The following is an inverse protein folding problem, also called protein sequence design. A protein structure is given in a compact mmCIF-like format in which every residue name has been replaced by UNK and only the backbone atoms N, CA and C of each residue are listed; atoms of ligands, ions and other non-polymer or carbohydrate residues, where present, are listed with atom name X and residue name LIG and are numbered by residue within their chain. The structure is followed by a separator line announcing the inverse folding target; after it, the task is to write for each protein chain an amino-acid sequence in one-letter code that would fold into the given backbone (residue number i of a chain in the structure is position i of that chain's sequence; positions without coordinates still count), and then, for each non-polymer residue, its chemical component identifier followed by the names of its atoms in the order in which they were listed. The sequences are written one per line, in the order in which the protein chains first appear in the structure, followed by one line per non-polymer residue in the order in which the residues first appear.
data_IF_467130699210
#
_entry.id   IF_467130699210
#
_cell.length_a   1.000
_cell.length_b   1.000
_cell.length_c   1.000
_cell.angle_alpha   90.00
_cell.angle_beta   90.00
_cell.angle_gamma   90.00
#
_symmetry.space_group_name_H-M   'P 1'
#
loop_
_entity.id
_entity.type
_entity.pdbx_description
1 polymer ?
#
# COMPACT_ATOMS: atom_id res chain seq x y z
N UNK A 1 -64.43 36.40 25.12
CA UNK A 1 -64.80 35.18 24.44
C UNK A 1 -63.44 35.18 23.69
N UNK A 2 -62.18 34.45 24.64
CA UNK A 2 -60.93 34.20 23.38
C UNK A 2 -60.97 32.69 22.51
N UNK A 3 -61.19 32.94 20.84
CA UNK A 3 -61.00 31.58 20.55
C UNK A 3 -59.50 30.94 19.97
N UNK A 4 -59.51 29.88 20.88
CA UNK A 4 -58.29 29.10 20.80
C UNK A 4 -57.74 28.38 19.14
N UNK A 5 -56.69 29.46 18.75
CA UNK A 5 -56.44 28.45 17.44
C UNK A 5 -55.86 27.10 17.99
N UNK A 6 -56.09 25.90 17.43
CA UNK A 6 -55.26 25.04 17.92
C UNK A 6 -54.63 24.86 15.81
N UNK A 7 -53.09 24.84 16.63
CA UNK A 7 -52.36 24.54 15.25
C UNK A 7 -52.18 23.14 15.31
N UNK A 8 -52.27 22.56 13.97
CA UNK A 8 -51.83 21.14 13.54
C UNK A 8 -50.47 21.20 13.02
N UNK A 9 -48.92 20.48 13.96
CA UNK A 9 -48.38 20.23 13.10
C UNK A 9 -48.57 19.11 12.22
N UNK A 10 -47.85 19.09 10.93
CA UNK A 10 -47.66 17.88 9.84
C UNK A 10 -46.52 17.31 10.29
N UNK A 11 -46.29 16.43 10.55
CA UNK A 11 -44.73 15.89 10.72
C UNK A 11 -44.93 15.14 9.04
N UNK A 12 -43.62 15.23 8.42
CA UNK A 12 -43.30 14.48 7.16
C UNK A 12 -43.04 13.12 7.22
N UNK A 13 -44.03 12.37 6.58
CA UNK A 13 -43.61 10.65 7.06
C UNK A 13 -42.45 10.57 5.89
N UNK A 14 -41.16 10.23 6.32
CA UNK A 14 -39.96 10.05 5.64
C UNK A 14 -40.37 8.51 5.23
N UNK A 15 -40.41 8.28 3.80
CA UNK A 15 -40.90 7.00 3.09
C UNK A 15 -39.41 6.65 2.98
N UNK A 16 -38.41 6.05 3.85
CA UNK A 16 -37.14 5.55 3.19
C UNK A 16 -37.25 4.42 1.93
N UNK A 17 -37.36 4.56 1.22
CA UNK A 17 -37.51 3.87 0.17
C UNK A 17 -36.18 2.79 -0.02
N UNK A 18 -36.70 1.56 -0.06
CA UNK A 18 -35.22 0.67 0.20
C UNK A 18 -35.01 0.49 -1.28
N UNK A 19 -33.76 1.20 -1.75
CA UNK A 19 -33.49 0.58 -3.14
C UNK A 19 -32.76 -0.60 -2.75
N UNK A 20 -32.86 -1.72 -3.40
CA UNK A 20 -33.04 -2.89 -4.05
C UNK A 20 -31.34 -2.62 -4.94
N UNK A 21 -30.07 -3.15 -4.30
CA UNK A 21 -29.06 -2.84 -5.50
C UNK A 21 -29.35 -4.48 -6.20
N UNK A 22 -29.61 -3.51 -7.35
CA UNK A 22 -29.13 -4.67 -8.67
C UNK A 22 -28.02 -5.32 -8.39
N UNK A 23 -28.18 -6.73 -8.34
CA UNK A 23 -26.47 -7.11 -8.89
C UNK A 23 -25.97 -6.39 -9.97
N UNK A 24 -24.95 -6.12 -9.92
CA UNK A 24 -24.30 -6.01 -11.55
C UNK A 24 -23.33 -7.47 -11.74
N UNK A 25 -24.53 -7.52 -12.98
CA UNK A 25 -23.77 -9.17 -14.02
C UNK A 25 -22.38 -9.39 -13.77
N UNK A 26 -22.12 -10.41 -13.35
CA UNK A 26 -20.83 -10.89 -12.98
C UNK A 26 -20.09 -10.82 -14.28
N UNK A 27 -18.69 -10.09 -14.68
CA UNK A 27 -17.97 -10.25 -16.24
C UNK A 27 -17.66 -11.58 -16.14
N UNK A 28 -18.51 -11.89 -17.23
CA UNK A 28 -18.08 -14.03 -17.25
C UNK A 28 -16.72 -13.56 -17.72
N UNK A 29 -15.97 -14.38 -17.02
CA UNK A 29 -15.02 -15.40 -16.86
C UNK A 29 -13.38 -14.91 -16.92
N UNK A 30 -13.27 -14.07 -15.20
CA UNK A 30 -12.12 -14.28 -15.31
C UNK A 30 -11.15 -15.50 -13.92
N UNK A 31 -12.22 -16.46 -14.18
CA UNK A 31 -11.97 -17.44 -13.41
C UNK A 31 -11.59 -17.19 -11.76
N UNK A 32 -11.91 -16.32 -11.21
CA UNK A 32 -11.18 -15.70 -9.86
C UNK A 32 -12.25 -15.00 -8.90
N UNK A 33 -12.34 -15.80 -7.74
CA UNK A 33 -13.26 -15.21 -6.77
C UNK A 33 -12.69 -14.63 -5.90
N UNK A 34 -13.37 -13.85 -4.93
CA UNK A 34 -12.81 -12.98 -3.86
C UNK A 34 -13.35 -13.84 -2.90
N UNK A 35 -12.41 -14.48 -1.94
CA UNK A 35 -13.28 -15.00 -0.78
C UNK A 35 -12.94 -14.20 0.90
N UNK A 36 -13.81 -13.61 1.39
CA UNK A 36 -13.30 -12.64 2.60
C UNK A 36 -13.29 -13.73 3.78
N UNK A 37 -12.04 -13.74 4.59
CA UNK A 37 -11.54 -14.39 5.55
C UNK A 37 -11.13 -13.38 6.65
N UNK A 38 -11.34 -11.78 6.58
CA UNK A 38 -11.82 -11.44 7.68
C UNK A 38 -13.01 -10.03 7.27
N UNK A 39 -13.30 -9.71 8.48
CA UNK A 39 -13.96 -8.58 8.39
C UNK A 39 -14.65 -7.63 9.48
N UNK A 40 -15.45 -6.69 9.50
CA UNK A 40 -15.13 -5.71 11.06
C UNK A 40 -13.68 -5.03 11.14
N UNK A 41 -13.11 -5.43 10.04
CA UNK A 41 -11.48 -4.36 10.42
C UNK A 41 -11.48 -2.94 10.19
N UNK A 42 -10.81 -1.84 10.93
CA UNK A 42 -10.89 -0.54 11.21
C UNK A 42 -10.32 -0.26 9.69
N UNK A 43 -10.06 -0.24 8.83
CA UNK A 43 -9.21 0.30 7.54
C UNK A 43 -7.78 -0.64 7.62
N UNK A 44 -7.74 -1.35 7.30
CA UNK A 44 -6.91 -2.47 7.39
C UNK A 44 -5.93 -2.47 5.87
N UNK A 45 -5.76 -1.07 5.42
CA UNK A 45 -4.86 -0.78 4.77
C UNK A 45 -3.13 -1.16 4.18
N UNK A 46 -3.00 -1.22 5.68
CA UNK A 46 -1.35 -2.03 6.02
C UNK A 46 -1.53 -3.39 6.50
N UNK A 47 -1.35 -4.79 6.23
CA UNK A 47 -1.05 -5.77 6.21
C UNK A 47 -0.35 -6.76 5.57
N UNK A 48 0.16 -7.56 6.77
CA UNK A 48 0.77 -9.08 6.02
C UNK A 48 0.96 -9.97 7.43
N UNK A 49 1.64 -11.08 6.42
CA UNK A 49 1.69 -12.46 7.48
C UNK A 49 3.16 -12.55 8.12
N UNK A 50 2.65 -13.14 9.66
CA UNK A 50 3.56 -14.05 10.14
C UNK A 50 4.01 -15.37 9.06
N UNK A 51 5.60 -16.26 9.22
CA UNK A 51 5.69 -17.27 8.71
C UNK A 51 4.88 -18.24 8.90
N UNK A 52 4.14 -18.23 10.13
CA UNK A 52 2.93 -19.28 10.78
C UNK A 52 1.65 -19.07 9.91
N UNK A 53 1.35 -18.04 9.30
CA UNK A 53 0.14 -17.79 8.21
C UNK A 53 -0.84 -16.98 9.16
N UNK A 54 -0.53 -16.61 10.38
CA UNK A 54 -1.14 -15.23 11.32
C UNK A 54 -1.22 -13.96 10.58
N UNK A 55 -2.95 -13.65 10.10
CA UNK A 55 -2.66 -12.46 10.06
C UNK A 55 -2.04 -11.15 10.84
N UNK A 56 -1.83 -10.05 10.14
CA UNK A 56 -0.83 -8.81 11.29
C UNK A 56 -1.62 -7.64 10.24
N UNK A 57 -1.94 -7.14 10.89
CA UNK A 57 -2.52 -5.74 10.07
C UNK A 57 -2.62 -4.46 11.40
N UNK A 58 -2.41 -3.10 11.10
CA UNK A 58 -2.79 -2.14 11.22
C UNK A 58 -4.60 -1.30 10.88
N UNK A 59 -4.76 -0.61 11.98
CA UNK A 59 -6.33 0.31 11.68
C UNK A 59 -5.57 1.15 11.80
N UNK A 60 -5.97 1.74 10.52
CA UNK A 60 -5.44 2.85 9.86
C UNK A 60 -5.86 4.05 10.62
N UNK A 61 -6.53 4.55 11.64
CA UNK A 61 -6.79 5.41 12.40
C UNK A 61 -6.41 5.34 13.80
N UNK A 62 -6.75 4.42 14.33
CA UNK A 62 -6.61 3.99 15.90
C UNK A 62 -4.94 3.68 16.06
N UNK A 63 -3.99 3.24 14.94
CA UNK A 63 -3.18 3.11 15.43
C UNK A 63 -2.83 1.79 15.88
N UNK A 64 -3.74 0.97 15.89
CA UNK A 64 -4.10 -0.32 16.32
C UNK A 64 -2.76 -1.33 15.42
N UNK A 65 -1.86 -1.52 16.24
CA UNK A 65 -1.25 -3.33 15.51
C UNK A 65 -1.82 -4.29 16.11
N UNK A 66 -2.70 -5.09 15.25
CA UNK A 66 -3.02 -6.52 15.34
C UNK A 66 -2.58 -7.61 14.64
N UNK A 67 -2.99 -8.56 15.59
CA UNK A 67 -2.56 -10.07 14.82
C UNK A 67 -3.73 -11.30 15.28
N UNK A 68 -4.33 -11.51 13.74
CA UNK A 68 -5.32 -12.46 13.91
C UNK A 68 -5.29 -14.03 13.43
N UNK A 69 -5.53 -14.96 13.99
CA UNK A 69 -5.64 -16.14 13.49
C UNK A 69 -6.66 -16.69 12.17
N UNK A 70 -6.28 -16.91 11.36
CA UNK A 70 -7.53 -16.81 10.48
C UNK A 70 -8.52 -18.14 10.29
N UNK A 71 -7.99 -19.11 11.18
CA UNK A 71 -8.35 -20.44 11.26
C UNK A 71 -9.17 -20.35 12.76
N UNK A 72 -8.93 -19.85 13.61
CA UNK A 72 -9.78 -19.88 14.79
C UNK A 72 -10.45 -18.23 15.16
N UNK A 73 -10.03 -17.42 13.93
CA UNK A 73 -10.97 -15.74 14.03
C UNK A 73 -10.61 -14.98 15.29
N UNK A 74 -9.73 -15.60 15.74
CA UNK A 74 -8.94 -14.83 17.66
C UNK A 74 -8.02 -13.89 16.87
N UNK A 75 -8.53 -12.76 17.50
CA UNK A 75 -7.77 -11.22 17.24
C UNK A 75 -7.00 -10.59 18.63
N UNK A 76 -5.74 -10.34 18.55
CA UNK A 76 -5.39 -9.99 19.49
C UNK A 76 -4.84 -8.25 18.98
N UNK A 77 -5.01 -7.75 20.13
CA UNK A 77 -4.20 -5.69 19.99
C UNK A 77 -3.00 -6.40 20.51
N UNK A 78 -2.07 -5.80 19.77
CA UNK A 78 -0.41 -5.91 19.89
C UNK A 78 0.00 -4.65 20.59
N UNK A 79 -0.27 -4.05 19.81
CA UNK A 79 0.24 -2.38 19.91
C UNK A 79 -0.47 -1.47 19.97
N UNK A 80 -0.55 -0.03 20.49
CA UNK A 80 -1.03 1.16 19.91
C UNK A 80 -0.06 1.89 19.50
N UNK A 81 0.16 2.52 18.69
CA UNK A 81 0.12 3.70 18.03
C UNK A 81 -0.29 4.78 18.19
N UNK A 82 0.35 5.69 19.37
CA UNK A 82 -0.53 6.81 19.88
C UNK A 82 0.31 7.81 18.70
N UNK A 83 -0.79 9.12 18.86
CA UNK A 83 -0.80 10.66 18.11
C UNK A 83 -0.65 9.84 16.46
N UNK A 84 -1.95 9.48 16.03
CA UNK A 84 -1.84 8.61 14.94
C UNK A 84 -2.54 10.17 14.19
N UNK A 85 -2.26 10.54 12.78
CA UNK A 85 -2.91 11.44 12.01
C UNK A 85 -3.15 10.76 10.45
N UNK A 86 -4.46 10.95 10.74
CA UNK A 86 -5.06 10.04 9.31
C UNK A 86 -5.93 10.80 8.49
N UNK A 87 -5.29 12.21 8.21
CA UNK A 87 -6.30 13.11 7.78
C UNK A 87 -6.11 12.41 6.36
N UNK A 88 -6.68 12.64 5.31
CA UNK A 88 -6.63 12.36 4.14
C UNK A 88 -5.77 10.84 3.63
N UNK A 89 -5.16 10.86 2.81
CA UNK A 89 -4.47 9.54 2.71
C UNK A 89 -3.36 9.12 3.93
N UNK A 90 -2.87 9.54 4.99
CA UNK A 90 -2.54 9.69 6.07
C UNK A 90 -2.98 8.33 7.12
N UNK A 91 -2.07 8.10 8.19
CA UNK A 91 -2.30 7.12 8.86
C UNK A 91 -1.23 5.93 9.66
N UNK A 92 -1.56 5.04 10.11
CA UNK A 92 -1.12 4.01 10.34
C UNK A 92 -1.46 2.73 8.86
N UNK A 93 0.01 3.12 7.79
CA UNK A 93 0.04 3.10 6.80
C UNK A 93 0.55 1.38 6.06
N UNK A 94 2.04 1.21 6.71
CA UNK A 94 2.65 -0.39 5.88
C UNK A 94 2.92 -0.97 7.47
N UNK A 95 3.01 -2.41 7.30
CA UNK A 95 3.77 -3.00 8.10
C UNK A 95 4.60 -4.26 7.34
N UNK A 96 5.60 -4.49 8.24
CA UNK A 96 6.52 -5.80 7.63
C UNK A 96 6.77 -6.41 8.91
N UNK A 97 7.13 -7.56 8.98
CA UNK A 97 7.60 -8.46 9.46
C UNK A 97 8.97 -8.75 9.47
N UNK A 98 10.00 -9.00 10.42
CA UNK A 98 11.34 -9.10 10.39
C UNK A 98 11.42 -10.23 9.79
N UNK A 99 12.83 -10.40 8.92
CA UNK A 99 12.56 -11.09 7.71
C UNK A 99 12.90 -13.25 8.92
N UNK A 100 14.02 -13.01 9.96
CA UNK A 100 14.01 -13.78 10.60
C UNK A 100 13.00 -14.12 11.76
N UNK A 101 12.13 -13.03 11.69
CA UNK A 101 10.86 -13.94 12.67
C UNK A 101 11.13 -15.15 12.73
N UNK A 102 10.33 -15.81 14.18
CA UNK A 102 9.92 -15.32 15.60
C UNK A 102 11.27 -15.31 16.10
N UNK A 103 12.89 -15.26 15.89
CA UNK A 103 13.80 -14.71 16.21
C UNK A 103 14.10 -14.11 16.82
N UNK A 104 14.31 -13.20 15.54
CA UNK A 104 14.16 -11.66 15.75
C UNK A 104 12.59 -11.23 16.25
N UNK A 105 12.40 -11.00 17.24
CA UNK A 105 10.76 -10.82 17.05
C UNK A 105 10.48 -9.21 17.04
N UNK A 106 10.49 -8.41 15.96
CA UNK A 106 10.05 -7.41 15.33
C UNK A 106 9.23 -6.88 13.87
N UNK A 107 8.25 -6.10 14.54
CA UNK A 107 6.96 -5.59 13.45
C UNK A 107 7.67 -4.62 13.51
N UNK A 108 7.48 -4.24 11.77
CA UNK A 108 8.12 -2.88 11.78
C UNK A 108 7.05 -1.97 11.04
N UNK A 109 6.64 -0.77 11.43
CA UNK A 109 5.40 0.07 10.96
C UNK A 109 5.61 1.31 10.07
N UNK A 110 5.04 1.74 9.41
CA UNK A 110 4.89 3.40 8.90
C UNK A 110 3.97 3.76 9.44
N UNK A 111 3.89 4.85 9.55
CA UNK A 111 2.59 5.74 10.49
C UNK A 111 3.10 7.22 10.38
N UNK A 112 1.66 8.12 10.18
CA UNK A 112 1.88 9.44 10.36
C UNK A 112 1.73 9.68 11.37
N UNK A 113 2.14 10.74 11.96
CA UNK A 113 2.27 11.17 13.65
C UNK A 113 2.64 12.58 14.32
N UNK A 114 1.26 13.32 14.84
CA UNK A 114 1.52 14.49 14.82
C UNK A 114 2.98 13.92 16.45
N UNK A 115 3.75 14.98 16.52
CA UNK A 115 4.88 14.85 17.59
C UNK A 115 5.52 16.04 18.13
N UNK A 116 5.96 16.44 18.63
CA UNK A 116 6.64 17.72 19.48
C UNK A 116 7.27 18.76 18.31
N UNK A 117 7.86 17.65 17.42
CA UNK A 117 8.57 18.63 15.74
C UNK A 117 7.95 18.46 14.61
N UNK A 118 6.43 18.61 15.15
CA UNK A 118 5.60 18.64 14.07
C UNK A 118 5.14 17.27 13.44
N UNK A 119 4.23 17.33 12.42
CA UNK A 119 3.41 16.49 12.03
C UNK A 119 5.07 15.36 11.06
N UNK A 120 5.38 14.10 11.40
CA UNK A 120 5.92 13.18 11.06
C UNK A 120 5.51 12.20 10.27
N UNK A 121 6.40 11.30 8.78
CA UNK A 121 6.33 10.59 8.67
C UNK A 121 7.20 9.42 9.20
N UNK A 122 6.71 8.39 9.93
CA UNK A 122 7.40 7.59 10.70
C UNK A 122 8.07 6.04 10.36
N UNK A 123 9.07 5.36 10.64
CA UNK A 123 9.03 4.09 10.55
C UNK A 123 9.62 3.87 12.35
N UNK A 124 8.88 2.91 12.49
CA UNK A 124 8.81 2.33 13.81
C UNK A 124 9.70 0.85 14.13
N UNK A 125 10.39 0.40 14.59
CA UNK A 125 10.29 -0.98 15.04
C UNK A 125 10.20 -1.57 16.46
N UNK A 126 8.94 -2.40 16.33
CA UNK A 126 8.07 -2.85 17.73
C UNK A 126 8.69 -4.36 18.12
N UNK A 127 9.29 -4.51 19.46
CA UNK A 127 9.32 -5.26 19.86
C UNK A 127 7.95 -5.91 20.46
N UNK A 128 8.13 -7.49 19.86
CA UNK A 128 6.70 -8.06 20.40
C UNK A 128 7.21 -9.51 20.82
N UNK A 129 6.77 -9.49 22.60
CA UNK A 129 6.83 -10.38 23.27
C UNK A 129 5.69 -10.93 23.89
N UNK A 130 5.16 -12.39 23.99
CA UNK A 130 4.37 -13.04 24.09
C UNK A 130 2.58 -12.74 23.09
N UNK A 131 2.75 -12.05 22.67
CA UNK A 131 1.41 -11.33 21.39
C UNK A 131 1.51 -9.85 21.80
N UNK A 132 2.43 -9.24 22.41
CA UNK A 132 2.37 -7.73 23.35
C UNK A 132 3.93 -7.15 22.89
N UNK A 133 3.67 -5.75 22.60
CA UNK A 133 4.32 -5.06 22.19
C UNK A 133 4.89 -4.49 23.30
N UNK A 134 6.29 -4.83 23.40
CA UNK A 134 7.42 -4.72 24.89
C UNK A 134 8.28 -2.94 24.47
N UNK A 135 8.73 -2.72 23.28
CA UNK A 135 9.13 -1.96 22.71
C UNK A 135 8.92 -1.02 21.62
N UNK A 136 9.42 0.06 21.84
CA UNK A 136 9.35 0.81 20.32
C UNK A 136 10.60 1.91 19.72
N UNK A 137 11.31 0.93 18.96
CA UNK A 137 12.57 2.29 18.60
C UNK A 137 12.01 2.92 17.34
N UNK A 138 11.83 4.13 17.13
CA UNK A 138 11.89 4.68 15.87
C UNK A 138 13.40 4.75 14.83
N UNK A 139 12.91 4.47 13.76
CA UNK A 139 13.93 4.23 12.98
C UNK A 139 14.23 5.18 12.04
N UNK A 140 13.06 6.21 11.49
CA UNK A 140 13.17 7.07 10.49
C UNK A 140 12.09 8.20 10.75
N UNK A 141 12.72 9.50 10.91
CA UNK A 141 11.00 10.51 10.81
C UNK A 141 11.51 11.14 9.78
N UNK A 142 10.77 11.75 8.93
CA UNK A 142 10.73 12.52 7.84
C UNK A 142 9.24 13.75 7.88
N UNK A 143 9.81 14.98 7.59
CA UNK A 143 8.60 15.86 8.43
C UNK A 143 7.55 15.03 6.65
N UNK A 144 6.08 14.93 7.44
CA UNK A 144 4.99 14.99 6.47
C UNK A 144 4.82 16.49 6.43
N UNK A 145 4.75 17.18 4.60
CA UNK A 145 4.38 18.53 4.28
C UNK A 145 2.79 18.64 5.08
N UNK A 146 2.38 20.06 4.85
CA UNK A 146 1.41 20.28 4.75
C UNK A 146 -0.50 19.71 4.22
N UNK A 147 0.02 19.41 2.97
CA UNK A 147 -0.98 18.17 2.06
C UNK A 147 -1.22 17.17 2.93
N UNK A 148 -2.32 16.59 2.45
CA UNK A 148 -2.71 15.66 3.11
C UNK A 148 -2.37 14.28 2.78
N UNK A 149 -2.40 14.57 1.02
CA UNK A 149 -1.72 13.37 0.34
C UNK A 149 -0.37 13.24 0.04
N UNK A 150 -0.11 12.10 -0.69
CA UNK A 150 1.54 11.50 -1.27
C UNK A 150 2.33 11.44 -0.05
N UNK A 151 1.89 10.31 0.99
CA UNK A 151 2.31 10.36 1.98
C UNK A 151 3.42 9.04 1.37
N UNK A 152 3.12 8.36 0.76
CA UNK A 152 3.47 6.83 0.48
C UNK A 152 3.24 6.23 1.44
N UNK A 153 4.10 4.80 1.64
CA UNK A 153 3.81 4.40 3.62
C UNK A 153 4.07 2.95 3.42
N UNK A 154 4.36 2.16 1.80
CA UNK A 154 4.74 0.72 1.77
C UNK A 154 6.05 0.76 2.80
N UNK A 155 5.76 -0.50 2.96
CA UNK A 155 7.39 -1.24 3.57
C UNK A 155 7.39 -2.47 3.28
N UNK A 156 8.53 -2.76 3.37
CA UNK A 156 8.75 -4.45 2.24
C UNK A 156 10.34 -4.48 2.86
N UNK A 157 10.48 -5.51 3.74
CA UNK A 157 12.09 -6.46 3.48
C UNK A 157 12.00 -6.80 1.97
N UNK A 158 13.33 -6.33 1.60
CA UNK A 158 14.02 -7.33 0.38
C UNK A 158 14.72 -8.61 0.71
N UNK A 159 15.07 -9.61 0.09
CA UNK A 159 15.41 -10.44 -0.27
C UNK A 159 16.96 -10.51 0.36
N UNK A 160 17.84 -9.35 0.45
CA UNK A 160 18.58 -8.42 1.08
C UNK A 160 18.88 -8.88 2.77
N UNK A 161 17.24 -9.02 2.88
CA UNK A 161 17.23 -8.91 4.43
C UNK A 161 16.66 -7.30 4.33
N UNK A 162 17.36 -6.12 4.21
CA UNK A 162 16.83 -4.96 4.15
C UNK A 162 15.75 -4.62 4.07
N UNK A 163 15.32 -2.91 4.89
CA UNK A 163 13.89 -2.52 4.73
C UNK A 163 14.11 -1.60 3.73
N UNK A 164 13.19 -1.70 2.93
CA UNK A 164 12.76 -0.38 1.93
C UNK A 164 10.98 0.28 2.41
N UNK A 165 11.48 1.39 1.96
CA UNK A 165 10.14 2.45 2.46
C UNK A 165 9.89 3.23 1.24
N UNK A 166 8.99 3.62 0.69
CA UNK A 166 8.54 4.60 0.23
C UNK A 166 8.45 5.42 1.10
N UNK A 167 8.59 6.96 0.35
CA UNK A 167 7.50 8.08 0.66
C UNK A 167 7.58 9.06 -0.19
N UNK A 168 6.47 9.66 -0.50
CA UNK A 168 5.54 9.97 -1.46
C UNK A 168 6.61 11.49 -1.29
N UNK A 169 6.47 12.45 -2.11
CA UNK A 169 6.81 13.49 -2.78
C UNK A 169 5.62 14.89 -1.40
N UNK A 170 5.01 13.82 -0.69
CA UNK A 170 4.15 15.04 -0.24
C UNK A 170 3.60 16.52 -0.79
N UNK A 171 2.52 16.16 -1.67
CA UNK A 171 2.60 17.11 -2.37
C UNK A 171 3.19 18.56 -3.19
N UNK A 172 4.32 18.19 -2.99
CA UNK A 172 5.80 18.94 -3.75
C UNK A 172 6.74 18.04 -4.26
N UNK A 173 6.47 18.33 -5.60
CA UNK A 173 7.11 17.82 -6.73
C UNK A 173 8.61 18.25 -6.67
N UNK A 174 9.41 19.03 -6.36
CA UNK A 174 10.72 19.36 -6.03
C UNK A 174 11.42 18.41 -4.95
N UNK A 175 10.29 18.30 -4.21
CA UNK A 175 11.17 17.06 -3.20
C UNK A 175 11.52 16.05 -4.11
N UNK A 176 10.96 15.55 -5.07
CA UNK A 176 11.33 14.18 -5.67
C UNK A 176 12.88 14.08 -6.53
N UNK A 177 13.22 15.29 -6.63
CA UNK A 177 13.94 15.56 -7.37
C UNK A 177 15.24 16.15 -6.64
N UNK A 178 15.25 16.52 -4.86
CA UNK A 178 16.03 16.70 -4.37
C UNK A 178 17.05 15.53 -3.64
N UNK A 179 17.96 15.38 -3.65
CA UNK A 179 18.96 13.99 -2.89
C UNK A 179 19.87 14.36 -1.93
N UNK A 180 19.99 15.71 -1.38
CA UNK A 180 20.66 16.35 -0.63
C UNK A 180 20.24 16.80 0.62
N UNK A 181 18.90 17.44 0.77
CA UNK A 181 18.32 18.23 2.05
C UNK A 181 17.03 17.16 2.24
N UNK A 182 16.45 15.99 2.09
CA UNK A 182 15.16 15.28 2.48
C UNK A 182 14.89 13.91 1.77
N UNK A 183 14.11 13.21 2.04
CA UNK A 183 13.87 11.50 1.65
C UNK A 183 12.45 11.32 1.25
N UNK A 184 11.33 12.95 0.91
CA UNK A 184 10.16 12.87 0.07
C UNK A 184 10.61 13.03 -1.18
N UNK A 185 9.71 11.58 -1.97
CA UNK A 185 9.63 11.52 -3.28
C UNK A 185 11.13 10.75 -2.96
N UNK A 186 11.03 9.46 -2.59
CA UNK A 186 11.97 8.27 -2.75
C UNK A 186 11.26 7.29 -2.21
N UNK A 187 12.19 6.02 -2.83
CA UNK A 187 12.72 4.80 -2.14
C UNK A 187 13.93 4.55 -1.46
N UNK A 188 13.64 4.54 -0.29
CA UNK A 188 14.98 4.49 0.69
C UNK A 188 14.99 3.23 1.09
N UNK A 189 16.34 2.36 1.43
CA UNK A 189 16.79 1.39 1.90
C UNK A 189 17.78 1.34 3.45
N UNK A 190 16.98 0.64 4.50
CA UNK A 190 17.75 1.17 5.47
C UNK A 190 18.14 -0.48 6.03
N UNK A 191 19.01 -1.01 7.25
CA UNK A 191 19.13 -2.23 7.69
C UNK A 191 18.00 -2.49 8.38
N UNK A 192 18.09 -3.29 9.13
CA UNK A 192 16.67 -3.94 10.45
C UNK A 192 17.08 -2.93 11.22
N UNK A 193 18.07 -2.34 12.00
CA UNK A 193 18.20 -1.57 13.14
C UNK A 193 18.25 -0.10 12.82
N UNK A 194 17.80 0.20 11.23
CA UNK A 194 17.50 1.77 10.99
C UNK A 194 18.49 2.23 10.33
N UNK A 195 19.76 1.33 10.50
CA UNK A 195 21.41 2.50 9.66
C UNK A 195 21.31 2.27 8.14
N UNK A 196 22.30 2.93 7.32
CA UNK A 196 22.42 2.53 6.23
C UNK A 196 23.40 1.81 5.62
N UNK A 197 22.91 1.05 5.25
CA UNK A 197 23.48 0.12 4.21
C UNK A 197 24.33 0.65 3.27
N UNK A 198 26.02 -0.18 3.57
CA UNK A 198 27.18 -0.13 2.63
C UNK A 198 27.17 0.46 1.23
N UNK A 199 26.28 -0.47 0.93
CA UNK A 199 25.88 -0.24 -0.64
C UNK A 199 24.61 0.37 -1.20
N UNK A 200 24.19 1.37 -0.02
CA UNK A 200 23.14 2.08 -0.78
C UNK A 200 23.60 3.23 -1.59
N UNK A 201 23.35 3.57 -3.13
CA UNK A 201 23.85 5.05 -3.58
C UNK A 201 23.85 6.15 -2.98
N UNK A 202 24.65 7.12 -3.52
CA UNK A 202 24.09 8.59 -3.14
C UNK A 202 24.88 8.61 -1.07
N UNK A 203 25.81 7.58 -0.65
CA UNK A 203 25.76 7.65 1.02
C UNK A 203 24.61 8.24 1.58
N UNK A 204 23.53 7.89 1.32
CA UNK A 204 22.48 8.14 2.20
C UNK A 204 21.42 6.65 2.23
N UNK A 205 20.49 7.08 2.88
CA UNK A 205 18.90 5.89 2.95
C UNK A 205 18.57 6.08 1.68
N UNK A 206 18.62 6.59 0.73
CA UNK A 206 17.61 6.84 -0.96
C UNK A 206 18.59 5.76 -1.34
N UNK A 207 17.34 4.42 -2.24
CA UNK A 207 17.45 4.31 -3.18
C UNK A 207 17.63 4.53 -4.29
N UNK A 208 16.40 4.98 -4.75
CA UNK A 208 15.58 5.40 -6.33
C UNK A 208 15.19 6.43 -5.63
N UNK A 209 15.06 7.91 -6.63
CA UNK A 209 14.26 8.77 -6.55
C UNK A 209 13.53 9.44 -7.71
N UNK A 210 12.93 10.64 -7.58
CA UNK A 210 11.92 10.71 -8.52
C UNK A 210 10.31 10.27 -8.60
N UNK A 211 9.98 9.60 -7.49
CA UNK A 211 9.21 9.14 -7.32
C UNK A 211 7.91 10.31 -6.45
N UNK A 212 6.22 9.91 -7.19
CA UNK A 212 5.46 11.14 -6.48
C UNK A 212 4.53 10.48 -5.48
N UNK A 213 3.88 9.60 -5.68
CA UNK A 213 2.99 8.38 -4.38
C UNK A 213 2.50 7.38 -4.99
N UNK A 214 3.50 6.55 -4.80
CA UNK A 214 3.04 5.60 -4.41
C UNK A 214 2.89 4.51 -3.21
N UNK A 215 2.01 3.31 -3.15
CA UNK A 215 1.46 3.47 -2.60
C UNK A 215 1.40 1.27 -2.34
N UNK A 216 2.01 0.73 -3.46
CA UNK A 216 2.45 -0.62 -3.71
C UNK A 216 3.98 -0.92 -3.78
N UNK A 217 4.49 -2.25 -3.38
CA UNK A 217 5.76 -2.68 -3.35
C UNK A 217 5.23 -4.19 -3.76
N UNK A 218 6.16 -4.72 -4.66
CA UNK A 218 6.50 -6.57 -4.96
C UNK A 218 8.04 -6.55 -4.93
N UNK A 219 8.33 -7.27 -4.73
CA UNK A 219 10.08 -7.86 -5.15
C UNK A 219 9.52 -9.24 -5.87
N UNK A 220 10.14 -9.26 -6.98
CA UNK A 220 10.04 -10.20 -7.67
C UNK A 220 10.43 -12.05 -7.17
N UNK A 221 9.87 -12.89 -7.39
CA UNK A 221 10.15 -13.94 -6.39
C UNK A 221 11.89 -14.50 -7.34
N UNK A 222 11.68 -14.53 -8.50
CA UNK A 222 12.54 -15.34 -9.42
C UNK A 222 14.33 -14.05 -9.50
N UNK A 223 13.79 -13.07 -9.52
CA UNK A 223 14.96 -12.51 -9.67
C UNK A 223 15.74 -11.45 -8.50
N UNK A 224 14.57 -11.24 -7.68
CA UNK A 224 14.86 -10.18 -6.29
C UNK A 224 14.89 -8.95 -6.78
N UNK A 225 14.20 -8.12 -8.30
CA UNK A 225 13.69 -7.37 -8.60
C UNK A 225 12.40 -6.39 -7.95
N UNK A 226 12.80 -5.77 -7.37
CA UNK A 226 12.01 -4.44 -6.77
C UNK A 226 10.67 -3.82 -7.74
N UNK A 227 9.02 -3.55 -8.15
CA UNK A 227 8.37 -3.01 -8.37
C UNK A 227 7.79 -2.46 -7.52
N UNK A 228 7.35 -1.20 -7.80
CA UNK A 228 6.15 -0.15 -7.32
C UNK A 228 5.17 0.18 -8.50
N UNK A 229 4.04 0.55 -7.68
CA UNK A 229 2.41 1.53 -8.64
C UNK A 229 2.64 2.70 -7.75
N UNK A 230 2.66 3.77 -9.04
CA UNK A 230 2.66 5.12 -8.76
C UNK A 230 1.83 5.67 -9.18
N UNK A 231 0.54 6.64 -8.28
CA UNK A 231 -0.33 7.20 -8.84
C UNK A 231 0.12 8.94 -9.36
N UNK A 232 -0.09 9.01 -10.45
CA UNK A 232 0.19 10.12 -11.25
C UNK A 232 -1.28 11.19 -11.02
N UNK A 233 -0.87 12.55 -11.64
CA UNK A 233 -1.33 13.83 -11.39
C UNK A 233 -2.87 13.70 -11.53
N UNK A 234 -3.32 13.47 -12.87
CA UNK A 234 -5.13 13.35 -13.57
C UNK A 234 -4.45 12.44 -14.37
N UNK A 235 -3.53 11.92 -14.82
CA UNK A 235 -3.08 10.89 -15.78
C UNK A 235 -2.00 10.26 -15.39
N UNK A 236 -1.62 9.05 -16.25
CA UNK A 236 -0.46 8.34 -15.63
C UNK A 236 0.00 7.29 -14.54
N UNK A 237 -0.81 7.12 -13.88
CA UNK A 237 -0.82 5.84 -12.90
C UNK A 237 0.60 4.64 -13.91
N UNK A 238 1.60 4.40 -12.91
CA UNK A 238 2.33 4.02 -13.59
C UNK A 238 2.59 2.51 -12.60
N UNK A 239 3.04 1.95 -13.19
CA UNK A 239 3.91 0.54 -13.10
C UNK A 239 5.26 0.82 -13.16
N UNK A 240 6.04 0.62 -12.46
CA UNK A 240 7.54 0.81 -12.55
C UNK A 240 8.66 -0.29 -12.30
N UNK A 241 9.61 -0.63 -12.44
CA UNK A 241 10.85 -1.46 -11.98
C UNK A 241 11.29 -0.26 -11.75
N UNK A 242 11.98 -0.82 -10.43
CA UNK A 242 12.80 0.08 -9.48
C UNK A 242 14.54 -0.39 -9.39
N UNK A 243 14.95 0.70 -9.76
CA UNK A 243 16.43 0.30 -10.10
C UNK A 243 17.44 0.99 -8.98
N UNK A 244 18.47 0.49 -8.26
CA UNK A 244 18.99 1.19 -7.45
C UNK A 244 19.55 2.55 -8.45
N UNK A 245 20.17 3.56 -7.44
CA UNK A 245 20.53 4.89 -7.88
C UNK A 245 20.06 5.38 -8.91
N UNK A 246 18.70 5.08 -9.24
CA UNK A 246 18.18 5.47 -10.59
C UNK A 246 17.26 6.44 -10.42
N UNK A 247 16.92 7.75 -11.31
CA UNK A 247 15.67 8.62 -11.16
C UNK A 247 14.81 8.17 -12.32
N UNK A 248 13.34 8.10 -11.29
CA UNK A 248 12.24 7.86 -11.82
C UNK A 248 11.40 8.79 -12.87
N UNK A 249 12.02 9.89 -12.32
CA UNK A 249 11.76 11.24 -13.27
C UNK A 249 10.53 12.32 -13.09
N UNK A 250 9.71 11.85 -12.05
CA UNK A 250 8.81 12.76 -11.28
C UNK A 250 9.82 13.88 -10.75
N UNK A 251 9.18 15.14 -11.06
CA UNK A 251 9.31 16.44 -10.37
C UNK A 251 8.95 17.92 -10.51
N UNK A 252 9.26 18.80 -10.58
CA UNK A 252 8.71 20.19 -10.80
C UNK A 252 8.63 20.59 -12.24
N UNK A 253 8.81 19.76 -13.33
CA UNK A 253 8.41 20.20 -15.17
C UNK A 253 7.48 19.51 -15.03
N UNK A 254 6.68 18.11 -14.31
CA UNK A 254 6.08 17.29 -15.07
C UNK A 254 4.26 18.19 -15.12
N UNK A 255 3.54 17.84 -16.06
CA UNK A 255 2.40 18.13 -16.47
C UNK A 255 1.73 17.14 -17.39
N UNK A 256 0.06 16.54 -17.34
CA UNK A 256 -0.60 15.47 -17.97
C UNK A 256 -0.57 16.29 -19.61
N UNK A 257 -0.33 15.75 -20.12
CA UNK A 257 0.21 13.99 -20.60
C UNK A 257 1.78 13.89 -19.92
N UNK A 258 2.44 14.26 -20.13
CA UNK A 258 4.32 14.39 -20.27
C UNK A 258 4.16 14.45 -18.84
N UNK A 259 4.34 13.16 -18.64
CA UNK A 259 5.22 12.57 -17.14
C UNK A 259 6.42 12.31 -17.13
N UNK A 260 7.20 12.31 -15.62
CA UNK A 260 8.87 11.96 -16.12
C UNK A 260 9.83 12.24 -16.64
N UNK A 261 9.75 13.26 -17.14
CA UNK A 261 10.92 14.33 -18.01
C UNK A 261 11.59 15.25 -16.81
N UNK A 262 11.62 15.11 -14.95
CA UNK A 262 12.38 16.15 -14.26
C UNK A 262 13.48 14.96 -14.13
N UNK A 263 14.85 16.20 -13.83
CA UNK A 263 15.90 16.12 -13.27
C UNK A 263 17.03 15.50 -14.58
N UNK A 264 17.82 14.80 -13.46
CA UNK A 264 19.36 13.92 -14.44
C UNK A 264 18.56 12.68 -15.08
N UNK A 265 19.37 12.75 -16.38
CA UNK A 265 19.45 11.63 -17.36
C UNK A 265 20.24 10.44 -16.60
N UNK A 266 20.74 8.90 -16.98
CA UNK A 266 19.21 8.66 -17.97
C UNK A 266 18.30 8.58 -16.87
N UNK A 267 16.45 8.53 -17.11
CA UNK A 267 15.84 8.72 -16.39
C UNK A 267 15.13 6.99 -16.43
N UNK A 268 14.81 6.31 -15.73
CA UNK A 268 14.10 4.78 -16.10
C UNK A 268 12.56 5.17 -16.41
N UNK A 269 12.25 4.87 -17.17
CA UNK A 269 10.70 5.10 -17.54
C UNK A 269 9.79 3.90 -17.18
N UNK A 270 8.60 4.07 -16.83
CA UNK A 270 7.27 3.25 -16.42
C UNK A 270 7.43 1.85 -17.59
N UNK A 271 7.06 0.73 -16.94
CA UNK A 271 6.69 -0.14 -17.33
C UNK A 271 5.23 -0.26 -18.58
N UNK A 272 4.72 0.26 -17.59
CA UNK A 272 3.32 0.32 -18.10
C UNK A 272 2.45 1.71 -17.43
N UNK A 273 1.54 2.43 -18.36
CA UNK A 273 1.08 3.89 -18.10
C UNK A 273 -0.53 3.84 -18.32
N UNK A 274 -1.21 3.69 -16.93
CA UNK A 274 -2.72 3.89 -17.33
C UNK A 274 -2.80 5.56 -17.64
N UNK A 275 -3.06 5.65 -18.81
CA UNK A 275 -3.92 7.29 -19.42
C UNK A 275 -4.88 7.89 -18.85
N UNK A 276 -5.66 7.38 -17.76
CA UNK A 276 -6.78 7.78 -17.29
C UNK A 276 -6.01 7.12 -15.59
N UNK A 277 -6.39 8.17 -14.19
CA UNK A 277 -5.91 7.40 -12.98
C UNK A 277 -6.99 6.44 -12.68
N UNK A 278 -6.24 5.57 -12.39
CA UNK A 278 -7.26 4.19 -11.74
C UNK A 278 -6.81 4.10 -10.58
N UNK A 279 -6.12 4.36 -9.62
CA UNK A 279 -5.52 5.03 -8.41
C UNK A 279 -5.01 3.65 -8.04
N UNK A 280 -4.03 3.61 -8.62
CA UNK A 280 -3.39 2.39 -8.20
C UNK A 280 -2.88 2.16 -7.15
N UNK A 281 -2.78 0.83 -6.26
CA UNK A 281 -1.87 0.58 -4.89
C UNK A 281 -1.38 -0.53 -4.76
N UNK A 282 -1.79 -1.84 -4.17
CA UNK A 282 -0.80 -3.20 -3.45
C UNK A 282 -0.46 -3.73 -5.02
N UNK A 283 0.71 -4.18 -5.43
CA UNK A 283 1.42 -5.33 -6.12
C UNK A 283 1.26 -6.45 -4.96
N UNK A 284 1.35 -7.66 -6.37
CA UNK A 284 1.94 -8.80 -5.86
C UNK A 284 2.43 -9.78 -6.90
N UNK A 285 3.62 -11.00 -6.72
CA UNK A 285 3.80 -11.45 -7.78
C UNK A 285 2.94 -12.88 -7.85
N UNK A 286 2.44 -13.44 -8.51
CA UNK A 286 1.76 -15.02 -8.20
C UNK A 286 2.65 -15.95 -8.63
N UNK A 287 3.48 -16.14 -7.78
CA UNK A 287 4.07 -16.89 -7.81
C UNK A 287 4.01 -18.49 -7.14
N UNK A 288 3.25 -19.73 -8.07
CA UNK A 288 2.25 -20.91 -7.56
C UNK A 288 1.42 -20.58 -6.58
N UNK A 289 0.40 -19.30 -6.84
CA UNK A 289 -0.47 -18.22 -6.02
C UNK A 289 -1.97 -18.94 -5.81
N UNK A 290 -1.85 -20.22 -6.67
CA UNK A 290 -3.21 -21.28 -6.72
C UNK A 290 -4.11 -20.45 -7.64
N UNK A 291 -3.94 -19.82 -8.51
CA UNK A 291 -4.94 -19.51 -9.23
C UNK A 291 -5.22 -20.19 -10.69
N UNK A 292 -4.08 -21.05 -10.57
CA UNK A 292 -3.96 -21.63 -12.26
C UNK A 292 -2.49 -21.43 -12.66
N UNK A 293 -2.37 -22.60 -13.91
CA UNK A 293 -0.88 -21.82 -14.83
C UNK A 293 -0.98 -20.72 -15.35
N UNK A 294 -2.18 -19.97 -15.81
CA UNK A 294 -2.12 -19.23 -16.59
C UNK A 294 -1.77 -17.86 -15.57
N UNK A 295 -1.54 -17.64 -14.22
CA UNK A 295 -1.43 -16.74 -13.22
C UNK A 295 0.01 -17.04 -13.46
N UNK A 296 0.57 -18.10 -13.28
CA UNK A 296 1.63 -17.77 -12.79
C UNK A 296 3.14 -17.26 -13.23
N UNK A 297 3.65 -16.86 -12.21
CA UNK A 297 5.08 -15.60 -12.35
C UNK A 297 4.50 -14.21 -12.99
N UNK A 298 2.79 -13.92 -12.74
CA UNK A 298 2.22 -12.80 -12.93
C UNK A 298 2.36 -11.57 -12.00
N UNK A 299 2.50 -10.50 -12.63
CA UNK A 299 2.37 -9.31 -11.35
C UNK A 299 0.79 -8.96 -11.26
N UNK A 300 0.07 -9.25 -10.35
CA UNK A 300 -1.13 -8.42 -10.04
C UNK A 300 -1.07 -7.18 -9.63
N UNK A 301 -1.99 -6.50 -9.91
CA UNK A 301 -1.83 -5.00 -9.29
C UNK A 301 -3.74 -4.54 -9.01
N UNK A 302 -4.09 -3.86 -7.86
CA UNK A 302 -4.73 -3.12 -7.32
C UNK A 302 -5.48 -2.13 -7.81
N UNK A 303 -6.72 -1.33 -7.52
CA UNK A 303 -6.80 0.05 -7.67
C UNK A 303 -7.95 0.37 -7.08
N UNK A 304 -7.79 1.90 -6.11
CA UNK A 304 -9.05 1.74 -5.19
C UNK A 304 -9.94 2.47 -6.16
N UNK A 305 -9.95 3.37 -7.11
CA UNK A 305 -11.05 4.10 -8.08
C UNK A 305 -12.08 3.18 -8.64
N UNK A 306 -11.88 1.83 -9.23
CA UNK A 306 -12.43 1.13 -10.31
C UNK A 306 -12.40 -0.20 -9.47
N UNK A 307 -11.92 -0.46 -8.28
CA UNK A 307 -12.18 -1.58 -7.61
C UNK A 307 -11.43 -2.77 -8.09
N UNK A 308 -10.75 -2.83 -9.04
CA UNK A 308 -10.17 -4.04 -10.16
C UNK A 308 -8.73 -4.51 -9.61
N UNK A 309 -8.86 -5.62 -9.55
CA UNK A 309 -7.09 -6.47 -9.53
C UNK A 309 -7.41 -6.98 -10.66
N UNK A 310 -5.70 -6.43 -11.81
CA UNK A 310 -5.20 -6.81 -13.03
C UNK A 310 -3.89 -7.72 -12.86
N UNK A 311 -4.06 -8.36 -13.97
CA UNK A 311 -2.64 -8.72 -14.27
C UNK A 311 -1.40 -8.51 -14.95
N UNK A 312 -0.43 -8.43 -15.00
CA UNK A 312 0.39 -8.45 -16.04
C UNK A 312 1.23 -9.38 -16.45
N UNK A 313 1.44 -10.16 -17.44
CA UNK A 313 2.44 -11.17 -18.12
C UNK A 313 3.78 -10.41 -18.00
N UNK A 314 4.70 -10.88 -17.70
CA UNK A 314 6.32 -10.49 -17.33
C UNK A 314 6.49 -10.85 -19.07
N UNK A 315 7.30 -10.10 -19.26
CA UNK A 315 8.22 -11.03 -20.55
C UNK A 315 9.83 -11.90 -19.97
N UNK A 316 9.88 -12.77 -20.76
CA UNK A 316 10.78 -13.89 -20.27
C UNK A 316 12.32 -13.31 -19.26
N UNK A 317 12.62 -12.05 -19.80
CA UNK A 317 13.39 -11.37 -19.01
C UNK A 317 13.41 -10.50 -17.71
N UNK A 318 11.85 -10.63 -17.62
CA UNK A 318 11.08 -10.02 -16.42
C UNK A 318 11.13 -8.27 -16.41
N UNK A 319 11.92 -7.79 -17.34
CA UNK A 319 12.21 -6.23 -17.26
C UNK A 319 10.91 -5.48 -18.10
N UNK A 320 9.88 -5.64 -18.27
CA UNK A 320 8.99 -5.12 -18.81
C UNK A 320 7.45 -6.21 -19.19
N UNK A 321 6.45 -6.00 -19.87
CA UNK A 321 5.17 -7.12 -19.68
C UNK A 321 5.42 -7.24 -21.32
N UNK A 322 4.76 -8.52 -21.52
CA UNK A 322 4.42 -9.36 -23.29
C UNK A 322 2.93 -8.71 -23.03
N UNK A 323 2.51 -8.82 -21.82
CA UNK A 323 0.87 -8.96 -22.19
C UNK A 323 0.25 -8.01 -20.73
N UNK A 324 -1.03 -7.18 -21.05
CA UNK A 324 -1.46 -6.33 -19.89
C UNK A 324 -1.76 -5.21 -20.00
N UNK A 325 -2.99 -4.55 -19.07
CA UNK A 325 -3.68 -5.05 -18.59
C UNK A 325 -4.85 -6.07 -18.45
N UNK A 326 -4.76 -6.93 -18.22
CA UNK A 326 -5.67 -8.42 -18.10
C UNK A 326 -6.62 -8.15 -16.94
N UNK A 327 -7.67 -8.21 -16.74
CA UNK A 327 -8.63 -8.13 -15.34
C UNK A 327 -9.00 -9.79 -14.96
N UNK A 328 -8.65 -9.85 -13.54
CA UNK A 328 -8.55 -10.68 -12.64
C UNK A 328 -9.64 -10.78 -11.40
N UNK A 329 -10.07 -9.52 -11.15
CA UNK A 329 -11.30 -9.30 -10.17
C UNK A 329 -11.73 -7.86 -10.40
N UNK A 330 -12.66 -8.03 -10.66
CA UNK A 330 -13.47 -6.22 -10.77
C UNK A 330 -14.79 -6.34 -9.14
N UNK A 331 -14.53 -5.89 -8.43
CA UNK A 331 -15.74 -5.64 -7.29
C UNK A 331 -15.92 -4.65 -7.13
N UNK A 332 -17.14 -4.66 -6.33
CA UNK A 332 -17.90 -2.75 -5.95
C UNK A 332 -17.16 -2.18 -4.94
N UNK A 333 -15.80 -2.74 -4.38
CA UNK A 333 -15.34 -1.54 -3.11
C UNK A 333 -13.75 -1.87 -3.85
N UNK A 334 -13.03 -0.76 -3.19
CA UNK A 334 -11.28 0.14 -3.36
C UNK A 334 -10.70 -1.64 -3.10
N UNK A 335 -9.44 -1.92 -3.94
CA UNK A 335 -8.85 -2.56 -3.21
C UNK A 335 -7.49 -1.44 -2.73
N UNK A 336 -7.60 -2.13 -1.56
CA UNK A 336 -5.93 -1.15 -0.76
C UNK A 336 -5.06 -1.48 -0.94
N UNK A 337 -4.61 -2.80 -0.52
CA UNK A 337 -3.39 -3.73 -0.94
C UNK A 337 -3.44 -4.70 -1.38
N UNK A 338 -2.28 -5.72 -1.30
CA UNK A 338 -2.01 -7.12 -2.02
C UNK A 338 -1.10 -7.33 -1.54
N UNK A 339 -1.28 -8.25 -0.95
CA UNK A 339 -0.16 -9.28 -0.17
C UNK A 339 -0.19 -10.45 -0.69
N UNK A 340 1.07 -11.12 -0.60
CA UNK A 340 1.30 -13.00 -0.81
C UNK A 340 1.29 -13.48 1.12
N UNK A 341 0.58 -14.48 0.82
CA UNK A 341 0.67 -15.50 2.34
C UNK A 341 1.83 -16.24 2.19
N UNK A 342 2.42 -16.49 3.65
CA UNK A 342 3.50 -17.95 3.57
C UNK A 342 3.06 -18.68 2.67
N UNK A 343 2.32 -19.59 2.19
CA UNK A 343 1.47 -20.34 1.54
C UNK A 343 1.67 -20.06 0.04
N UNK A 344 2.01 -18.90 -0.27
CA UNK A 344 1.79 -18.60 -1.68
C UNK A 344 0.75 -17.99 -1.98
N UNK A 345 -0.73 -17.97 -1.48
CA UNK A 345 -1.78 -17.59 -1.72
C UNK A 345 -1.56 -15.95 -1.69
N UNK A 346 -2.74 -15.22 -2.68
CA UNK A 346 -3.01 -13.73 -2.46
C UNK A 346 -3.98 -13.35 -2.06
N UNK A 347 -3.71 -12.16 -0.99
CA UNK A 347 -4.92 -11.30 -0.41
C UNK A 347 -4.75 -10.29 -0.33
N UNK A 348 -6.25 -9.62 -0.61
CA UNK A 348 -6.27 -8.64 -0.59
C UNK A 348 -7.51 -7.70 0.29
N UNK A 349 -6.78 -6.18 0.57
CA UNK A 349 -7.70 -5.56 1.40
C UNK A 349 -8.73 -4.81 0.89
N UNK A 350 -9.99 -4.21 1.08
CA UNK A 350 -10.77 -2.92 1.36
C UNK A 350 -10.84 -2.26 2.82
N UNK A 351 -11.77 -1.26 2.62
CA UNK A 351 -11.51 -0.49 4.10
C UNK A 351 -12.37 -1.31 5.50
N UNK A 352 -12.68 -2.67 5.18
CA UNK A 352 -13.61 -3.18 6.28
C UNK A 352 -12.78 -4.54 6.59
N UNK A 353 -12.60 -5.20 5.19
CA UNK A 353 -12.33 -6.52 4.82
C UNK A 353 -10.88 -6.76 4.47
N UNK A 354 -10.82 -8.36 5.02
CA UNK A 354 -9.64 -8.92 4.06
C UNK A 354 -10.20 -10.55 3.05
N UNK A 355 -9.88 -10.48 1.98
CA UNK A 355 -10.36 -11.16 1.19
C UNK A 355 -8.93 -11.88 0.43
N UNK A 356 -9.21 -13.55 0.07
CA UNK A 356 -8.05 -13.98 -0.72
C UNK A 356 -8.34 -14.57 -1.90
N UNK A 357 -7.74 -14.33 -2.97
CA UNK A 357 -8.15 -14.60 -4.51
C UNK A 357 -8.10 -16.74 -4.28
N UNK A 358 -9.04 -16.47 -5.34
CA UNK A 358 -9.50 -18.15 -5.22
C UNK A 358 -9.89 -18.81 -6.86
N UNK A 359 -9.49 -19.56 -7.12
CA UNK A 359 -10.25 -20.20 -8.17
C UNK A 359 -12.42 -19.95 -8.53
N UNK A 360 -12.49 -19.79 -9.34
CA UNK A 360 -14.04 -19.14 -9.55
C UNK A 360 -14.77 -21.12 -9.49
#
# INVERSE_FOLDING_TARGET
MRRMRILATLVPLLVAGLVAATPVPAIAGTGVKAVRVASGLASPVGFTFTPAGKLVYLERNSGWLRFRNLQTDVDHRVHRILNVNFDGERGALGVAMHPDWPIQPFVYVFVTRNTPAGLRNQVLRIKVQNGRGVGVRRLLSVAAGPATNHNGGRILFGPDKTLYVVIGDNADSANSQDRTSNLRGKILRMNPDGSRPATNPFGSLIWAFGIRNSIGFAFDPQNGRLWESENGPSCNDEINRIVKGANHGWGPSESCPNTNNSGPTPRILPKHTFATTVGLTGLAFCDACGLGAAFNGDLLVGAVNDGRIRRFDLNATRTGFDAGPLLVLDQTGPVLSIEVAPNGRIYFSDFDSIYRLAPA
#
